data_IF_400038340825
#
_entry.id   IF_400038340825
#
_cell.length_a   1.000
_cell.length_b   1.000
_cell.length_c   1.000
_cell.angle_alpha   90.00
_cell.angle_beta   90.00
_cell.angle_gamma   90.00
#
_symmetry.space_group_name_H-M   'P 1'
#
loop_
_entity.id
_entity.type
_entity.pdbx_description
1 polymer ?
#
# COMPACT_ATOMS: atom_id res chain seq x y z
N UNK A 1 20.17 -12.14 -36.03
CA UNK A 1 21.48 -11.70 -34.48
C UNK A 1 20.10 -12.14 -33.12
N UNK A 2 20.51 -13.04 -32.93
CA UNK A 2 20.06 -13.58 -31.83
C UNK A 2 21.21 -12.62 -30.52
N UNK A 3 20.25 -11.66 -29.94
CA UNK A 3 20.73 -11.20 -28.93
C UNK A 3 20.21 -11.98 -27.38
N UNK A 4 21.39 -11.66 -26.23
CA UNK A 4 21.60 -12.54 -25.12
C UNK A 4 20.02 -12.15 -24.29
N UNK A 5 19.61 -12.83 -23.55
CA UNK A 5 18.87 -12.70 -22.31
C UNK A 5 19.38 -12.69 -21.03
N UNK A 6 18.93 -11.58 -20.32
CA UNK A 6 19.30 -10.84 -18.97
C UNK A 6 18.74 -11.30 -17.97
N UNK A 7 19.39 -11.74 -17.21
CA UNK A 7 18.21 -12.21 -15.85
C UNK A 7 17.55 -10.18 -15.68
N UNK A 8 16.15 -10.17 -14.68
CA UNK A 8 15.48 -9.66 -14.41
C UNK A 8 16.69 -9.09 -12.75
N UNK A 9 16.57 -7.72 -12.73
CA UNK A 9 16.96 -7.20 -11.15
C UNK A 9 15.39 -6.37 -11.26
N UNK A 10 14.62 -6.53 -10.13
CA UNK A 10 13.92 -6.19 -9.64
C UNK A 10 14.48 -5.21 -8.51
N UNK A 11 13.45 -3.99 -8.73
CA UNK A 11 14.25 -2.99 -8.21
C UNK A 11 14.01 -2.79 -6.04
N UNK A 12 13.00 -4.10 -6.20
CA UNK A 12 13.17 -3.87 -4.65
C UNK A 12 12.38 -5.72 -4.54
N UNK A 13 13.34 -6.59 -4.55
CA UNK A 13 13.35 -7.88 -4.24
C UNK A 13 12.95 -8.52 -2.89
N UNK A 14 13.21 -7.54 -1.98
CA UNK A 14 12.72 -7.81 -0.38
C UNK A 14 11.32 -7.78 -0.24
N UNK A 15 10.31 -7.24 -1.38
CA UNK A 15 8.83 -7.52 -1.78
C UNK A 15 7.96 -8.35 -2.00
N UNK A 16 8.85 -9.33 -2.34
CA UNK A 16 8.30 -10.83 -3.73
C UNK A 16 7.84 -11.63 -2.43
N UNK A 17 8.29 -11.40 -0.75
CA UNK A 17 7.41 -12.13 0.11
C UNK A 17 6.90 -11.18 0.76
N UNK A 18 5.68 -11.47 0.45
CA UNK A 18 4.34 -10.68 0.98
C UNK A 18 4.11 -10.67 2.69
N UNK A 19 5.02 -11.87 3.18
CA UNK A 19 4.26 -12.56 4.52
C UNK A 19 4.75 -11.72 6.03
N UNK A 20 5.93 -10.66 6.17
CA UNK A 20 5.99 -9.82 7.03
C UNK A 20 6.03 -8.36 6.45
N UNK A 21 4.61 -7.99 6.01
CA UNK A 21 4.50 -6.68 6.64
C UNK A 21 4.74 -6.07 7.78
N UNK A 22 5.93 -5.94 8.48
CA UNK A 22 6.08 -5.19 9.79
C UNK A 22 5.22 -4.09 9.77
N UNK A 23 4.46 -3.77 10.92
CA UNK A 23 3.68 -2.79 10.72
C UNK A 23 4.34 -1.57 11.50
N UNK A 24 4.44 -0.42 10.51
CA UNK A 24 5.75 0.63 11.17
C UNK A 24 5.39 0.53 12.11
N UNK A 25 6.87 0.45 12.99
CA UNK A 25 6.91 1.22 14.31
C UNK A 25 7.60 2.24 14.20
N UNK A 26 7.50 3.10 14.42
CA UNK A 26 8.59 4.67 14.33
C UNK A 26 9.85 4.33 15.75
N UNK A 27 10.96 4.49 15.41
CA UNK A 27 12.11 3.99 15.89
C UNK A 27 12.33 5.35 17.12
N UNK A 28 11.51 5.45 17.48
CA UNK A 28 11.75 7.12 18.06
C UNK A 28 12.15 6.46 19.55
N UNK A 29 13.26 7.05 20.47
CA UNK A 29 13.67 6.56 21.47
C UNK A 29 13.00 7.62 22.91
N UNK A 30 12.62 8.72 22.75
CA UNK A 30 11.60 9.07 23.56
C UNK A 30 10.26 9.42 22.78
N UNK A 31 9.26 8.44 23.34
CA UNK A 31 8.20 8.83 22.80
C UNK A 31 7.29 10.57 23.31
N UNK A 32 7.87 10.39 24.66
CA UNK A 32 7.28 11.60 25.36
C UNK A 32 7.70 13.11 24.23
N UNK A 33 8.76 13.07 23.47
CA UNK A 33 8.71 14.14 22.48
C UNK A 33 9.29 13.90 21.23
N UNK A 34 8.98 12.07 20.91
CA UNK A 34 9.52 11.59 19.50
C UNK A 34 10.13 12.12 18.97
N UNK A 35 11.78 12.19 20.07
CA UNK A 35 13.22 12.46 19.54
C UNK A 35 12.99 14.25 19.17
N UNK A 36 12.36 15.17 19.19
CA UNK A 36 12.55 16.38 19.20
C UNK A 36 12.92 17.55 19.93
N UNK A 37 13.03 16.55 21.05
CA UNK A 37 13.38 17.20 22.41
C UNK A 37 12.36 17.98 23.68
N UNK A 38 11.00 18.56 22.94
CA UNK A 38 10.19 19.01 22.98
C UNK A 38 8.83 18.08 23.36
N UNK A 39 8.64 18.19 24.95
CA UNK A 39 7.40 16.87 25.14
C UNK A 39 6.11 18.10 24.47
N UNK A 40 5.40 16.85 23.77
CA UNK A 40 4.40 17.09 22.93
C UNK A 40 3.21 17.79 23.59
N UNK A 41 2.56 18.56 23.24
CA UNK A 41 1.26 19.36 23.60
C UNK A 41 0.58 18.57 24.76
N UNK A 42 -0.11 17.30 23.56
CA UNK A 42 -1.11 16.54 24.35
C UNK A 42 -0.65 16.25 26.01
N UNK A 43 0.79 16.02 25.84
CA UNK A 43 1.21 15.33 27.12
C UNK A 43 1.41 16.26 28.37
N UNK A 44 1.85 17.44 27.86
CA UNK A 44 2.04 18.51 28.64
C UNK A 44 0.82 18.62 29.34
N UNK A 45 -0.46 18.71 28.68
CA UNK A 45 -2.00 19.28 29.09
C UNK A 45 -2.33 18.01 30.68
N UNK A 46 -1.17 16.35 30.49
CA UNK A 46 -1.87 16.07 31.46
C UNK A 46 -1.14 16.38 32.53
N UNK A 47 -0.04 16.76 32.56
CA UNK A 47 0.36 17.43 33.77
C UNK A 47 0.87 18.85 34.41
N UNK A 48 0.10 19.98 32.87
CA UNK A 48 -0.47 21.38 33.36
C UNK A 48 -2.12 21.15 32.39
N UNK A 49 -3.00 21.66 32.98
CA UNK A 49 -3.91 21.14 32.64
C UNK A 49 -4.58 22.43 31.75
N UNK A 50 -4.25 23.15 32.40
CA UNK A 50 -4.50 24.22 31.83
C UNK A 50 -3.67 25.40 30.58
N UNK A 51 -2.38 24.59 30.26
CA UNK A 51 -1.11 24.87 29.35
C UNK A 51 -1.89 25.75 27.86
N UNK A 52 -1.29 26.42 27.86
CA UNK A 52 -1.49 27.47 26.36
C UNK A 52 -0.07 27.59 25.66
N UNK A 53 -0.33 26.96 24.58
CA UNK A 53 0.95 27.11 23.75
C UNK A 53 1.35 28.69 23.31
N UNK A 54 0.65 29.27 23.18
CA UNK A 54 0.91 30.40 22.31
C UNK A 54 0.83 31.82 23.57
N UNK A 55 1.23 31.12 25.18
CA UNK A 55 1.43 32.15 26.11
C UNK A 55 2.60 30.77 27.08
N UNK A 56 2.72 29.95 26.91
CA UNK A 56 3.28 29.55 27.82
C UNK A 56 4.95 29.24 27.08
N UNK A 57 5.53 28.99 28.24
CA UNK A 57 7.07 28.47 27.35
C UNK A 57 6.91 26.98 26.78
N UNK A 58 7.57 26.33 25.88
CA UNK A 58 7.94 25.43 25.70
C UNK A 58 8.35 24.25 26.59
N UNK A 59 7.98 23.25 27.21
CA UNK A 59 8.44 22.32 27.81
C UNK A 59 9.42 21.11 27.28
N UNK A 60 10.66 21.52 27.86
CA UNK A 60 11.86 20.48 27.88
C UNK A 60 11.99 19.13 28.21
N UNK A 61 12.76 18.29 26.99
CA UNK A 61 12.63 16.92 27.80
C UNK A 61 13.45 16.78 28.58
N UNK A 62 13.22 15.89 29.96
CA UNK A 62 14.20 16.02 30.67
C UNK A 62 14.21 14.34 30.53
N UNK A 63 14.06 13.60 29.73
CA UNK A 63 14.25 11.98 29.77
C UNK A 63 15.76 11.59 29.82
N UNK A 64 16.06 10.65 30.31
CA UNK A 64 17.45 10.51 30.56
C UNK A 64 18.15 9.65 28.98
N UNK A 65 16.90 9.46 28.15
CA UNK A 65 16.72 8.42 27.03
C UNK A 65 17.10 9.20 26.17
N UNK A 66 16.33 10.76 26.40
CA UNK A 66 16.53 11.41 24.89
C UNK A 66 17.60 11.93 24.79
N UNK A 67 18.13 12.11 23.54
CA UNK A 67 19.54 12.87 23.30
C UNK A 67 19.10 13.74 23.02
N UNK A 68 17.44 14.37 22.37
CA UNK A 68 17.37 15.97 21.74
C UNK A 68 16.69 16.76 22.84
N UNK A 69 16.58 16.34 23.77
CA UNK A 69 16.06 16.94 25.34
C UNK A 69 17.44 17.67 25.47
N UNK A 70 19.14 17.18 25.19
CA UNK A 70 19.76 17.89 25.52
C UNK A 70 19.90 19.43 25.67
N UNK A 71 19.69 19.92 24.40
CA UNK A 71 19.88 20.92 23.74
C UNK A 71 18.73 21.95 24.31
N UNK A 72 17.79 21.57 24.90
CA UNK A 72 17.44 22.66 25.67
C UNK A 72 17.83 22.74 26.87
N UNK A 73 17.93 21.61 27.73
CA UNK A 73 18.07 21.92 29.18
C UNK A 73 18.62 22.61 29.64
N UNK A 74 18.41 23.77 30.71
CA UNK A 74 18.78 24.72 31.51
C UNK A 74 18.78 26.01 30.52
N UNK A 75 18.36 25.78 29.26
CA UNK A 75 18.16 27.73 28.76
C UNK A 75 17.28 28.07 29.79
N UNK A 76 17.23 29.07 29.93
CA UNK A 76 15.79 29.71 30.99
C UNK A 76 14.40 30.18 29.25
N UNK A 77 15.05 30.13 28.06
CA UNK A 77 13.31 30.35 27.18
C UNK A 77 12.24 28.87 26.88
N UNK A 78 12.96 27.78 27.79
CA UNK A 78 12.09 26.46 28.07
C UNK A 78 11.67 26.44 29.04
N UNK A 79 10.70 25.96 29.05
CA UNK A 79 10.19 25.24 30.77
C UNK A 79 10.91 24.18 31.38
N UNK A 80 11.54 24.31 31.84
CA UNK A 80 12.31 23.03 32.94
C UNK A 80 11.54 22.27 34.05
N UNK A 81 10.44 22.97 34.29
CA UNK A 81 9.56 22.55 35.42
C UNK A 81 9.44 21.05 35.53
N UNK A 82 9.37 20.40 34.05
CA UNK A 82 9.28 18.78 34.22
C UNK A 82 10.52 17.77 34.58
N UNK A 83 10.20 17.42 35.96
CA UNK A 83 11.37 16.05 36.21
C UNK A 83 11.46 14.88 35.62
N UNK A 84 12.65 14.56 35.32
CA UNK A 84 13.08 13.02 35.04
C UNK A 84 12.11 12.26 35.22
N UNK A 85 11.34 12.09 36.20
CA UNK A 85 10.20 11.02 36.64
C UNK A 85 8.88 11.31 36.07
N UNK A 86 8.78 12.70 35.45
CA UNK A 86 7.26 13.15 35.09
C UNK A 86 7.84 12.93 33.33
N UNK A 87 8.92 13.17 32.94
CA UNK A 87 9.20 12.26 31.40
C UNK A 87 9.41 10.71 31.23
N UNK A 88 9.59 10.47 32.51
CA UNK A 88 9.55 8.73 32.16
C UNK A 88 8.29 8.41 32.46
N UNK A 89 7.37 8.69 33.04
CA UNK A 89 6.09 8.19 33.10
C UNK A 89 4.88 8.98 31.80
N UNK A 90 5.45 9.92 30.83
CA UNK A 90 4.86 10.43 30.12
C UNK A 90 5.47 9.34 28.27
N UNK A 91 6.86 9.13 28.80
CA UNK A 91 7.08 7.87 27.87
C UNK A 91 6.48 7.15 27.49
N UNK A 92 6.34 6.04 28.75
CA UNK A 92 5.91 4.94 28.77
C UNK A 92 4.10 5.02 28.55
N UNK A 93 3.52 5.92 28.67
CA UNK A 93 2.06 6.21 28.57
C UNK A 93 1.91 6.79 27.06
N UNK A 94 2.70 7.53 26.77
CA UNK A 94 3.29 7.85 24.97
C UNK A 94 3.22 6.55 24.08
N UNK A 95 3.77 5.20 24.45
CA UNK A 95 4.18 4.22 24.25
C UNK A 95 3.19 3.39 24.09
N UNK A 96 1.94 3.44 25.19
CA UNK A 96 0.78 2.44 25.23
C UNK A 96 0.17 2.97 24.50
N UNK A 97 -0.32 3.95 24.54
CA UNK A 97 -0.84 5.24 23.59
C UNK A 97 -0.72 4.79 22.05
N UNK A 98 0.30 4.72 21.74
CA UNK A 98 0.58 4.62 20.03
C UNK A 98 0.14 2.88 20.09
N UNK A 99 1.14 2.12 20.83
CA UNK A 99 0.82 0.58 20.53
C UNK A 99 -0.92 0.25 20.47
N UNK A 100 -1.84 0.97 21.54
CA UNK A 100 -3.28 1.00 20.92
C UNK A 100 -3.22 1.41 19.91
N UNK A 101 -2.90 2.64 19.17
CA UNK A 101 -3.69 3.27 17.71
C UNK A 101 -2.85 2.24 17.17
N UNK A 102 -1.84 1.88 16.60
CA UNK A 102 -0.95 0.78 15.97
C UNK A 102 -2.13 -0.15 16.00
N UNK A 103 -2.26 -1.04 16.52
CA UNK A 103 -3.20 -2.05 16.81
C UNK A 103 -4.77 -1.71 16.20
N UNK A 104 -4.95 -0.57 16.60
CA UNK A 104 -6.28 -0.17 15.83
C UNK A 104 -6.34 0.03 14.52
N UNK A 105 -5.23 0.78 13.66
CA UNK A 105 -5.23 1.31 12.85
C UNK A 105 -4.41 0.04 11.72
N UNK A 106 -4.15 -1.21 12.76
CA UNK A 106 -4.06 -2.40 11.94
C UNK A 106 -5.21 -3.14 11.82
N UNK A 107 -6.37 -3.44 12.62
CA UNK A 107 -7.61 -3.90 12.45
C UNK A 107 -8.39 -3.61 11.22
N UNK A 108 -8.74 -1.91 11.35
CA UNK A 108 -8.81 -1.25 10.26
C UNK A 108 -8.56 -1.95 8.88
N UNK A 109 -7.20 -1.76 8.63
CA UNK A 109 -6.79 -1.75 7.34
C UNK A 109 -7.10 -3.52 7.34
N UNK A 110 -7.06 -4.54 8.06
CA UNK A 110 -7.40 -5.83 7.90
C UNK A 110 -9.10 -5.71 7.60
N UNK A 111 -10.02 -5.01 7.94
CA UNK A 111 -11.38 -4.87 7.84
C UNK A 111 -11.50 -3.86 6.23
N UNK A 112 -10.59 -3.15 5.64
CA UNK A 112 -10.57 -2.88 4.32
C UNK A 112 -10.70 -3.64 3.03
N UNK A 113 -9.26 -4.83 3.91
CA UNK A 113 -9.24 -5.43 2.85
C UNK A 113 -9.87 -6.78 2.70
N UNK A 114 -10.71 -7.67 3.71
CA UNK A 114 -11.48 -7.94 3.75
C UNK A 114 -12.89 -7.56 2.76
N UNK A 115 -13.18 -5.92 3.50
CA UNK A 115 -14.01 -5.70 2.40
C UNK A 115 -14.19 -5.66 1.14
N UNK A 116 -12.87 -4.46 0.91
CA UNK A 116 -12.34 -4.74 -0.73
C UNK A 116 -12.35 -5.87 -1.87
N UNK A 117 -11.74 -7.54 -0.84
CA UNK A 117 -12.02 -9.00 -1.28
C UNK A 117 -13.66 -9.61 -1.34
N UNK A 118 -14.21 -8.79 -0.33
CA UNK A 118 -16.23 -9.14 -0.92
C UNK A 118 -16.35 -8.59 -1.75
N UNK A 119 -16.71 -6.88 -2.14
CA UNK A 119 -16.62 -6.22 -3.28
C UNK A 119 -15.84 -6.78 -4.82
N UNK A 120 -15.19 -7.16 -5.10
CA UNK A 120 -13.34 -7.87 -5.85
C UNK A 120 -14.77 -9.13 -6.27
N UNK A 121 -15.07 -10.25 -5.44
CA UNK A 121 -15.95 -11.53 -5.65
C UNK A 121 -17.15 -10.96 -5.78
N UNK A 122 -17.89 -10.10 -5.35
CA UNK A 122 -19.01 -9.98 -6.03
C UNK A 122 -19.67 -9.23 -7.32
N UNK A 123 -18.05 -8.20 -7.76
CA UNK A 123 -17.61 -7.81 -9.09
C UNK A 123 -17.90 -8.98 -10.07
N UNK A 124 -17.02 -10.25 -9.72
CA UNK A 124 -16.83 -11.14 -10.83
C UNK A 124 -18.07 -12.16 -10.62
N UNK A 125 -18.77 -11.54 -9.78
CA UNK A 125 -20.44 -12.73 -9.69
C UNK A 125 -21.20 -12.11 -10.75
N UNK A 126 -21.09 -10.64 -10.70
CA UNK A 126 -21.94 -10.05 -11.39
C UNK A 126 -21.86 -10.00 -12.73
N UNK A 127 -20.43 -9.57 -13.06
CA UNK A 127 -20.11 -10.21 -14.80
C UNK A 127 -20.10 -11.43 -15.18
N UNK A 128 -20.04 -12.47 -14.29
CA UNK A 128 -20.07 -13.74 -14.90
C UNK A 128 -21.54 -14.10 -14.73
N UNK A 129 -22.35 -13.75 -13.99
CA UNK A 129 -23.79 -13.65 -13.70
C UNK A 129 -24.49 -12.94 -15.46
N UNK A 130 -24.23 -11.62 -15.44
CA UNK A 130 -24.59 -10.92 -16.41
C UNK A 130 -23.99 -11.68 -18.02
N UNK A 131 -23.11 -12.09 -17.91
CA UNK A 131 -22.52 -12.90 -19.42
C UNK A 131 -23.03 -14.37 -19.16
N UNK A 132 -23.40 -14.67 -18.37
CA UNK A 132 -24.57 -16.31 -18.27
C UNK A 132 -26.10 -15.83 -18.89
N UNK A 133 -26.56 -13.98 -18.61
CA UNK A 133 -28.02 -14.17 -18.96
C UNK A 133 -28.01 -13.40 -20.47
N UNK A 134 -26.86 -13.33 -21.15
CA UNK A 134 -27.01 -13.20 -22.51
C UNK A 134 -27.39 -14.15 -23.01
N UNK A 135 -28.21 -14.60 -23.31
CA UNK A 135 -29.12 -15.43 -23.82
C UNK A 135 -28.57 -15.12 -26.16
N UNK A 136 -27.48 -15.75 -26.55
CA UNK A 136 -27.44 -15.46 -27.61
C UNK A 136 -28.52 -15.34 -28.36
N UNK A 137 -28.70 -14.40 -29.48
CA UNK A 137 -29.30 -13.89 -30.45
C UNK A 137 -29.41 -15.53 -31.50
N UNK A 138 -30.41 -15.43 -31.79
CA UNK A 138 -30.68 -16.88 -33.01
C UNK A 138 -29.62 -16.29 -33.66
N UNK A 139 -29.11 -15.12 -34.55
CA UNK A 139 -28.28 -14.96 -35.13
C UNK A 139 -26.60 -15.21 -34.82
N UNK A 140 -26.26 -14.73 -33.56
CA UNK A 140 -25.14 -15.30 -32.89
C UNK A 140 -24.98 -17.06 -32.65
N UNK A 141 -26.53 -17.95 -32.91
CA UNK A 141 -26.66 -18.77 -31.82
C UNK A 141 -26.03 -19.37 -33.81
N UNK A 142 -26.53 -19.20 -34.54
CA UNK A 142 -26.83 -19.48 -36.09
C UNK A 142 -25.09 -19.62 -36.65
N UNK A 143 -24.37 -18.56 -36.52
CA UNK A 143 -22.86 -18.05 -36.78
C UNK A 143 -22.17 -18.93 -35.87
N UNK A 144 -22.36 -19.30 -34.38
CA UNK A 144 -21.34 -20.30 -33.61
C UNK A 144 -21.76 -21.65 -33.89
N UNK A 145 -22.77 -22.10 -34.51
CA UNK A 145 -22.67 -23.12 -35.41
C UNK A 145 -22.04 -23.51 -36.19
N UNK A 146 -22.37 -22.59 -37.40
CA UNK A 146 -21.42 -22.50 -38.32
C UNK A 146 -20.08 -22.67 -38.63
N UNK A 147 -19.45 -21.52 -37.45
CA UNK A 147 -17.84 -21.57 -36.86
C UNK A 147 -17.49 -22.91 -36.66
N UNK A 148 -18.45 -23.84 -35.59
CA UNK A 148 -18.21 -25.01 -34.83
C UNK A 148 -18.05 -25.99 -36.36
N UNK A 149 -19.35 -25.84 -37.06
CA UNK A 149 -19.12 -27.13 -37.80
C UNK A 149 -18.19 -26.55 -39.08
N UNK A 150 -17.56 -25.08 -39.09
CA UNK A 150 -16.62 -24.98 -39.98
C UNK A 150 -14.90 -25.24 -39.45
N UNK A 151 -14.74 -25.35 -38.00
CA UNK A 151 -13.89 -25.92 -36.90
C UNK A 151 -13.54 -27.75 -36.91
N UNK A 152 -15.19 -28.55 -37.21
CA UNK A 152 -15.03 -30.00 -37.46
C UNK A 152 -14.98 -30.04 -38.67
N UNK A 153 -15.08 -29.49 -39.14
CA UNK A 153 -14.96 -29.78 -41.29
C UNK A 153 -13.67 -29.54 -42.02
N UNK A 154 -13.00 -28.57 -40.82
CA UNK A 154 -11.83 -27.79 -41.64
C UNK A 154 -10.83 -29.16 -41.61
N UNK A 155 -10.17 -29.77 -43.15
CA UNK A 155 -9.41 -30.30 -43.09
C UNK A 155 -7.61 -29.47 -42.58
N UNK A 156 -6.71 -30.31 -41.63
CA UNK A 156 -5.72 -29.35 -41.45
C UNK A 156 -4.68 -28.95 -42.01
N UNK A 157 -4.57 -29.78 -43.51
CA UNK A 157 -3.90 -29.75 -44.52
C UNK A 157 -4.29 -28.57 -45.11
N UNK A 158 -5.32 -27.63 -45.47
CA UNK A 158 -5.75 -26.26 -45.70
C UNK A 158 -5.51 -25.51 -44.84
N UNK A 159 -5.52 -25.48 -44.01
CA UNK A 159 -5.14 -24.33 -42.78
C UNK A 159 -3.81 -23.69 -42.50
N UNK A 160 -2.85 -24.70 -43.41
CA UNK A 160 -1.21 -24.52 -43.60
C UNK A 160 -1.58 -23.36 -44.76
N UNK A 161 -2.39 -23.89 -45.91
CA UNK A 161 -2.14 -22.68 -47.21
C UNK A 161 -2.39 -21.57 -46.70
N UNK A 162 -3.60 -21.35 -45.84
CA UNK A 162 -4.25 -20.34 -46.02
C UNK A 162 -3.30 -19.07 -44.91
N UNK A 163 -2.59 -19.49 -44.10
CA UNK A 163 -1.73 -19.09 -43.68
C UNK A 163 -0.11 -17.75 -44.15
N UNK A 164 -0.45 -19.28 -44.92
CA UNK A 164 1.13 -19.10 -45.98
C UNK A 164 0.87 -17.56 -47.01
N UNK A 165 -0.48 -17.26 -47.40
CA UNK A 165 -0.83 -16.24 -48.50
C UNK A 165 -1.20 -15.14 -47.59
N UNK A 166 -1.35 -14.92 -46.34
CA UNK A 166 -1.51 -13.69 -45.70
C UNK A 166 0.35 -13.21 -45.84
N UNK A 167 1.23 -13.48 -45.83
CA UNK A 167 2.10 -13.01 -45.70
C UNK A 167 2.76 -12.92 -47.06
N UNK A 168 2.60 -13.13 -48.21
CA UNK A 168 2.72 -12.88 -49.08
C UNK A 168 1.98 -11.43 -50.12
N UNK A 169 1.23 -11.21 -49.44
CA UNK A 169 -0.16 -9.91 -49.23
C UNK A 169 0.37 -8.70 -48.35
N UNK A 170 1.64 -9.22 -47.52
CA UNK A 170 1.90 -7.69 -46.63
C UNK A 170 2.93 -7.47 -47.61
N UNK A 171 3.96 -7.89 -48.26
CA UNK A 171 5.18 -7.66 -48.76
C UNK A 171 4.90 -6.72 -50.20
N UNK A 172 4.05 -6.70 -50.46
CA UNK A 172 3.84 -5.66 -51.68
C UNK A 172 3.05 -4.69 -51.70
N UNK A 173 2.92 -3.97 -50.26
CA UNK A 173 2.52 -3.01 -50.34
C UNK A 173 3.35 -1.74 -49.41
N UNK A 174 4.96 -1.87 -49.85
CA UNK A 174 6.05 -1.60 -49.30
C UNK A 174 7.15 -0.68 -50.58
N UNK A 175 6.65 -1.29 -51.29
CA UNK A 175 7.57 -0.93 -53.07
C UNK A 175 7.10 -0.21 -53.69
N UNK A 176 6.02 1.22 -53.17
CA UNK A 176 6.39 2.06 -53.98
C UNK A 176 6.10 3.54 -53.31
N UNK A 177 7.15 3.79 -53.17
CA UNK A 177 7.84 5.08 -52.23
C UNK A 177 9.10 5.29 -53.14
#
# INVERSE_FOLDING_TARGET
MNLPQLPREPIRPELENPTDKEIWVPKWRCFCCRDTGLVGLNLVRLAIPNYDQCRDKPVACQNPRCYAGSDYRGDPNYDQRFTVGICTELDKRSREDWQRTAESHFKTIQNRVVDASRGVNLRKRDGREANRLRHRTSDEEIVANKRHELACSADPEKLEEADLSLDECEEKAYDEF
#
